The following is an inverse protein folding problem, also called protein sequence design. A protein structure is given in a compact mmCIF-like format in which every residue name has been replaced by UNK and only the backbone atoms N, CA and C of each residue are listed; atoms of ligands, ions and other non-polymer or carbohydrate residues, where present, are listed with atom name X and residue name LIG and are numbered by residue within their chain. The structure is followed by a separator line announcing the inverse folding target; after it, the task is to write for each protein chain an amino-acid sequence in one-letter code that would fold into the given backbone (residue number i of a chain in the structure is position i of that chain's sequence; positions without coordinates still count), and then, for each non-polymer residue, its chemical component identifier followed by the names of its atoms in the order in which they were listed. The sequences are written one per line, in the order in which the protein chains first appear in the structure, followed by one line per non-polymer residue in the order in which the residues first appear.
data_IF_389409973116
#
_entry.id   IF_389409973116
#
_cell.length_a   1.000
_cell.length_b   1.000
_cell.length_c   1.000
_cell.angle_alpha   90.00
_cell.angle_beta   90.00
_cell.angle_gamma   90.00
#
_symmetry.space_group_name_H-M   'P 1'
#
loop_
_entity.id
_entity.type
_entity.pdbx_description
1 polymer ?
#
# COMPACT_ATOMS: atom_id res chain seq x y z
N UNK A 1 10.55 2.16 20.54
CA UNK A 1 10.91 2.74 21.59
C UNK A 1 9.58 2.67 22.51
N UNK A 2 9.81 2.16 23.98
CA UNK A 2 8.58 2.53 24.74
C UNK A 2 8.33 3.82 25.57
N UNK A 3 6.50 3.21 25.57
CA UNK A 3 5.83 4.94 25.45
C UNK A 3 6.78 5.63 26.32
N UNK A 4 6.55 7.07 26.77
CA UNK A 4 6.60 8.02 27.66
C UNK A 4 6.46 7.24 29.02
N UNK A 5 7.09 7.09 30.36
CA UNK A 5 6.19 7.24 31.62
C UNK A 5 5.17 8.40 31.30
N UNK A 6 3.60 7.57 31.84
CA UNK A 6 2.52 8.08 32.24
C UNK A 6 2.64 9.48 32.78
N UNK A 7 3.90 9.56 33.60
CA UNK A 7 4.02 10.40 34.42
C UNK A 7 4.94 11.51 34.33
N UNK A 8 5.75 11.49 33.20
CA UNK A 8 6.00 12.52 32.59
C UNK A 8 5.13 14.29 32.08
N UNK A 9 5.22 15.05 32.31
CA UNK A 9 4.60 16.69 31.61
C UNK A 9 4.42 16.33 30.52
N UNK A 10 3.02 16.47 29.96
CA UNK A 10 2.73 16.13 28.51
C UNK A 10 3.42 16.89 27.79
N UNK A 11 4.01 17.95 28.17
CA UNK A 11 5.00 18.95 27.27
C UNK A 11 6.33 17.68 26.48
N UNK A 12 6.85 17.33 27.60
CA UNK A 12 7.77 16.01 27.45
C UNK A 12 7.32 14.55 27.12
N UNK A 13 6.62 14.22 26.63
CA UNK A 13 5.72 13.19 25.94
C UNK A 13 5.67 13.91 24.77
N UNK A 14 4.94 14.60 24.33
CA UNK A 14 4.74 15.07 23.08
C UNK A 14 6.33 15.28 21.95
N UNK A 15 7.35 16.26 22.61
CA UNK A 15 8.70 16.63 22.51
C UNK A 15 9.16 15.36 22.09
N UNK A 16 9.00 14.15 22.83
CA UNK A 16 9.80 12.57 22.59
C UNK A 16 8.83 12.03 21.73
N UNK A 17 7.61 11.90 21.70
CA UNK A 17 6.95 11.83 20.64
C UNK A 17 7.33 11.73 19.05
N UNK A 18 7.52 13.53 18.74
CA UNK A 18 7.74 14.36 17.69
C UNK A 18 9.29 14.28 17.34
N UNK A 19 10.19 13.62 18.05
CA UNK A 19 11.94 13.38 18.08
C UNK A 19 11.72 11.83 17.12
N UNK A 20 10.96 11.16 17.16
CA UNK A 20 10.73 9.92 16.53
C UNK A 20 10.41 9.73 15.04
N UNK A 21 11.15 8.51 14.60
CA UNK A 21 11.19 8.30 13.27
C UNK A 21 9.74 7.86 12.48
N UNK A 22 9.31 7.39 13.53
CA UNK A 22 7.60 6.87 13.26
C UNK A 22 6.68 8.11 13.35
N UNK A 23 6.94 8.94 14.15
CA UNK A 23 6.01 10.85 14.35
C UNK A 23 6.32 11.08 12.45
N UNK A 24 7.67 11.04 12.20
CA UNK A 24 7.76 11.61 10.71
C UNK A 24 7.35 11.07 9.59
N UNK A 25 7.47 9.80 9.98
CA UNK A 25 6.40 8.67 8.71
C UNK A 25 4.64 8.78 9.03
N UNK A 26 4.40 9.10 10.57
CA UNK A 26 2.67 9.33 10.54
C UNK A 26 2.75 11.15 9.49
N UNK A 27 3.63 12.60 9.74
CA UNK A 27 3.10 13.66 9.58
C UNK A 27 3.33 13.36 7.89
N UNK A 28 4.25 12.18 7.00
CA UNK A 28 4.36 12.06 5.71
C UNK A 28 2.93 11.44 5.42
N UNK A 29 2.28 10.49 6.14
CA UNK A 29 1.36 10.33 5.29
C UNK A 29 -0.45 11.31 5.88
N UNK A 30 -0.02 11.97 6.75
CA UNK A 30 -0.61 12.81 7.24
C UNK A 30 -0.84 14.03 6.32
N UNK A 31 0.57 14.70 5.33
CA UNK A 31 0.71 15.67 4.52
C UNK A 31 0.17 15.10 3.00
N UNK A 32 0.78 13.46 2.90
CA UNK A 32 -0.45 12.94 1.56
C UNK A 32 -1.82 13.34 1.94
N UNK A 33 -2.68 13.15 3.29
CA UNK A 33 -4.03 12.63 2.96
C UNK A 33 -4.41 14.61 2.68
N UNK A 34 -3.96 15.43 3.00
CA UNK A 34 -3.92 16.76 3.00
C UNK A 34 -3.88 17.49 1.89
N UNK A 35 -2.80 16.83 0.77
CA UNK A 35 -2.30 17.06 -0.22
C UNK A 35 -3.37 16.10 -1.12
N UNK A 36 -3.75 15.26 -1.30
CA UNK A 36 -4.80 14.40 -1.57
C UNK A 36 -6.41 15.47 -1.64
N UNK A 37 -6.45 15.78 -0.59
CA UNK A 37 -8.06 16.57 -0.53
C UNK A 37 -7.75 17.54 -1.15
N UNK A 38 -6.46 18.39 -0.82
CA UNK A 38 -6.54 19.44 -2.09
C UNK A 38 -6.92 19.72 -3.15
N UNK A 39 -5.86 18.59 -3.85
CA UNK A 39 -5.97 18.05 -4.84
C UNK A 39 -7.27 17.60 -5.69
N UNK A 40 -7.88 16.87 -4.76
CA UNK A 40 -9.51 16.11 -5.00
C UNK A 40 -10.57 17.71 -5.16
N UNK A 41 -10.73 18.97 -4.95
CA UNK A 41 -10.75 20.30 -4.60
C UNK A 41 -10.73 20.52 -6.44
N UNK A 42 -9.69 20.02 -6.62
CA UNK A 42 -8.94 20.62 -8.26
C UNK A 42 -9.96 20.34 -9.08
N UNK A 43 -10.66 19.27 -8.87
CA UNK A 43 -11.58 18.18 -9.81
C UNK A 43 -13.36 18.84 -9.54
N UNK A 44 -13.43 19.30 -8.27
CA UNK A 44 -14.66 20.22 -8.09
C UNK A 44 -15.01 21.37 -9.22
N UNK A 45 -13.26 21.81 -8.80
CA UNK A 45 -13.46 22.90 -9.66
C UNK A 45 -13.28 23.23 -11.20
N UNK A 46 -12.70 22.09 -11.52
CA UNK A 46 -12.54 21.74 -12.87
C UNK A 46 -10.70 22.22 -13.35
N UNK A 47 -10.28 22.35 -12.13
CA UNK A 47 -9.27 23.23 -12.31
C UNK A 47 -7.86 22.42 -12.12
N UNK A 48 -7.74 21.13 -12.60
CA UNK A 48 -6.99 19.98 -12.22
C UNK A 48 -5.41 20.33 -12.60
N UNK A 49 -5.64 20.94 -14.02
CA UNK A 49 -3.82 21.63 -14.03
C UNK A 49 -3.42 22.86 -13.57
N UNK A 50 -4.24 23.64 -12.89
CA UNK A 50 -3.73 24.59 -11.90
C UNK A 50 -2.04 24.32 -11.51
N UNK A 51 -1.30 25.55 -11.16
CA UNK A 51 0.03 25.30 -10.25
C UNK A 51 -0.18 24.84 -8.86
N UNK A 52 -1.62 25.18 -8.48
CA UNK A 52 -1.69 24.33 -6.88
C UNK A 52 -2.58 23.42 -6.80
N UNK A 53 -3.36 22.53 -7.83
CA UNK A 53 -3.06 21.42 -8.28
C UNK A 53 -1.95 20.20 -8.21
N UNK A 54 -1.54 21.19 -9.30
CA UNK A 54 0.04 20.46 -10.32
C UNK A 54 1.06 20.41 -8.68
N UNK A 55 0.96 21.13 -7.75
CA UNK A 55 1.97 21.53 -6.76
C UNK A 55 1.13 20.68 -5.74
N UNK A 56 0.19 20.29 -4.95
CA UNK A 56 -0.29 19.61 -4.37
C UNK A 56 -0.22 17.84 -5.00
N UNK A 57 -0.38 17.23 -6.04
CA UNK A 57 -0.27 16.31 -6.74
C UNK A 57 0.63 15.43 -6.54
N UNK A 58 2.30 16.41 -6.53
CA UNK A 58 3.64 16.63 -6.10
C UNK A 58 3.71 16.30 -4.94
N UNK A 59 3.27 17.18 -4.03
CA UNK A 59 3.72 17.27 -2.62
C UNK A 59 2.71 15.74 -2.23
N UNK A 60 1.84 15.24 -2.65
CA UNK A 60 1.32 13.99 -2.32
C UNK A 60 2.25 12.99 -2.73
N UNK A 61 2.78 12.97 -3.08
CA UNK A 61 3.76 11.66 -4.05
C UNK A 61 5.24 11.86 -3.16
N UNK A 62 6.06 12.95 -3.11
CA UNK A 62 6.88 13.68 -2.20
C UNK A 62 6.82 13.10 -0.96
N UNK A 63 5.32 13.48 -0.10
CA UNK A 63 5.06 12.68 1.04
C UNK A 63 5.07 10.95 0.93
N UNK A 64 4.34 10.30 0.17
CA UNK A 64 4.45 9.16 0.11
C UNK A 64 6.18 8.35 -0.11
N UNK A 65 6.75 8.88 -1.22
CA UNK A 65 8.40 9.10 -1.09
C UNK A 65 9.17 8.89 0.23
N UNK A 66 8.83 10.03 1.03
CA UNK A 66 9.46 10.05 2.20
C UNK A 66 8.84 8.88 3.12
N UNK A 67 7.28 8.53 3.38
CA UNK A 67 6.89 7.74 4.08
C UNK A 67 7.62 6.10 3.84
N UNK A 68 7.56 5.56 2.27
CA UNK A 68 8.12 4.01 2.08
C UNK A 68 9.60 4.40 2.38
N UNK A 69 10.01 5.36 1.97
CA UNK A 69 11.66 5.62 2.26
C UNK A 69 12.03 4.97 3.63
N UNK A 70 11.39 6.00 4.79
CA UNK A 70 11.19 5.57 6.34
C UNK A 70 11.59 3.92 6.08
N UNK A 71 10.36 3.52 5.77
CA UNK A 71 9.87 1.99 6.08
C UNK A 71 11.09 1.27 5.61
N UNK A 72 11.60 1.87 4.12
CA UNK A 72 12.52 0.66 3.44
C UNK A 72 13.47 0.88 4.44
N UNK A 73 14.22 2.13 4.43
CA UNK A 73 15.55 2.52 5.69
C UNK A 73 15.45 1.60 6.71
N UNK A 74 14.28 1.61 7.84
CA UNK A 74 14.02 0.47 8.81
C UNK A 74 14.59 -0.96 8.90
N UNK A 75 14.16 -1.21 7.42
CA UNK A 75 13.81 -2.98 7.00
C UNK A 75 15.25 -3.30 6.71
N UNK A 76 15.84 -2.00 5.86
CA UNK A 76 17.52 -2.53 5.44
C UNK A 76 18.11 -2.32 6.69
N UNK A 77 17.98 -1.27 7.25
CA UNK A 77 18.64 -1.42 8.55
C UNK A 77 18.54 -2.36 9.23
N UNK A 78 17.39 -3.39 9.50
CA UNK A 78 17.18 -4.66 9.96
C UNK A 78 18.05 -5.98 9.72
N UNK A 79 17.78 -5.52 8.45
CA UNK A 79 18.03 -7.19 7.50
C UNK A 79 19.78 -7.15 6.94
N UNK A 80 20.23 -6.08 6.72
CA UNK A 80 21.50 -6.00 6.15
C UNK A 80 22.47 -5.85 7.29
N UNK A 81 23.39 -7.15 7.66
CA UNK A 81 24.15 -7.54 9.01
C UNK A 81 25.35 -7.54 7.91
N UNK A 82 26.65 -7.24 9.23
CA UNK A 82 27.85 -7.49 8.25
C UNK A 82 27.83 -8.84 7.67
N UNK A 83 28.64 -8.98 6.24
CA UNK A 83 28.73 -10.47 5.84
C UNK A 83 27.58 -10.68 5.07
N UNK A 84 26.33 -10.23 4.77
CA UNK A 84 25.54 -10.20 3.79
C UNK A 84 25.91 -10.36 2.46
N UNK A 85 25.47 -11.14 1.68
CA UNK A 85 25.69 -11.22 0.52
C UNK A 85 24.57 -10.06 -0.29
N UNK A 86 25.35 -9.07 -0.61
CA UNK A 86 24.70 -7.59 -1.54
C UNK A 86 23.69 -8.21 -2.54
N UNK A 87 23.92 -9.57 -3.14
CA UNK A 87 22.78 -9.64 -4.48
C UNK A 87 21.95 -10.88 -3.86
N UNK A 88 21.70 -11.31 -2.63
CA UNK A 88 20.76 -11.64 -2.19
C UNK A 88 20.13 -10.54 -1.11
N UNK A 89 20.62 -9.98 -1.19
CA UNK A 89 20.32 -8.94 -0.12
C UNK A 89 18.88 -7.52 -1.20
N UNK A 90 19.31 -7.53 -1.99
CA UNK A 90 18.68 -6.85 -2.90
C UNK A 90 17.55 -7.07 -4.02
N UNK A 91 17.94 -8.34 -4.25
CA UNK A 91 16.25 -9.49 -4.47
C UNK A 91 15.52 -9.63 -3.20
N UNK A 92 16.27 -9.60 -2.02
CA UNK A 92 14.75 -9.66 -1.39
C UNK A 92 14.55 -8.31 -0.61
N UNK A 93 15.18 -7.35 -0.67
CA UNK A 93 14.56 -5.85 -0.75
C UNK A 93 13.44 -5.82 -1.87
N UNK A 94 13.84 -5.46 -3.51
CA UNK A 94 13.08 -5.46 -4.36
C UNK A 94 11.29 -6.88 -4.51
N UNK A 95 11.68 -7.65 -3.48
CA UNK A 95 10.50 -8.34 -2.65
C UNK A 95 9.79 -7.96 -1.67
N UNK A 96 9.70 -6.94 -1.31
CA UNK A 96 9.03 -5.96 0.06
C UNK A 96 8.32 -4.88 -0.75
N UNK A 97 7.08 -5.33 -0.20
CA UNK A 97 5.84 -4.54 -0.76
C UNK A 97 6.02 -3.25 -0.31
N UNK A 98 6.74 -2.60 0.35
CA UNK A 98 6.86 -0.99 0.82
C UNK A 98 8.29 -0.12 -0.41
N UNK A 99 9.09 -1.09 -0.53
CA UNK A 99 10.30 -1.17 -1.95
C UNK A 99 9.25 -0.86 -3.08
N UNK A 100 8.54 -1.78 -3.45
CA UNK A 100 7.57 -1.79 -4.68
C UNK A 100 7.06 -0.13 -4.26
N UNK A 101 6.23 -0.04 -3.81
CA UNK A 101 5.46 1.11 -3.58
C UNK A 101 6.43 2.59 -2.95
N UNK A 102 7.68 2.36 -2.51
CA UNK A 102 9.05 3.30 -2.91
C UNK A 102 8.99 3.27 -4.37
N UNK A 103 9.52 2.55 -5.20
CA UNK A 103 9.96 2.62 -6.27
C UNK A 103 8.60 3.01 -7.37
N UNK A 104 7.56 2.60 -7.10
CA UNK A 104 6.60 3.33 -7.89
C UNK A 104 5.92 4.68 -7.93
N UNK A 105 5.70 5.04 -6.50
CA UNK A 105 5.81 6.56 -6.06
C UNK A 105 6.46 7.79 -6.30
N UNK A 106 8.02 7.01 -6.47
CA UNK A 106 9.28 7.83 -7.30
C UNK A 106 9.05 7.99 -8.67
N UNK A 107 8.02 6.73 -9.84
CA UNK A 107 7.92 6.87 -10.95
C UNK A 107 6.46 8.17 -11.07
N UNK A 108 5.59 8.41 -10.11
CA UNK A 108 4.19 8.69 -10.66
C UNK A 108 4.86 10.37 -10.03
N UNK A 109 6.00 10.69 -9.21
CA UNK A 109 6.29 11.77 -8.50
C UNK A 109 7.22 12.95 -9.92
N UNK A 110 7.35 11.79 -11.02
CA UNK A 110 7.92 12.26 -12.17
C UNK A 110 7.51 12.02 -13.54
N UNK A 111 6.19 11.30 -13.48
CA UNK A 111 5.43 11.45 -14.63
C UNK A 111 4.35 12.34 -14.62
N UNK A 112 3.70 11.87 -15.98
CA UNK A 112 2.50 13.05 -15.71
C UNK A 112 1.38 12.54 -14.41
N UNK A 113 0.93 13.43 -14.56
CA UNK A 113 -0.31 13.76 -14.04
C UNK A 113 -1.00 12.47 -13.64
N UNK A 114 -1.77 11.50 -13.05
CA UNK A 114 -2.29 10.15 -13.01
C UNK A 114 -3.25 10.40 -11.60
N UNK A 115 -4.54 11.06 -11.58
CA UNK A 115 -5.03 11.37 -9.93
C UNK A 115 -5.37 9.73 -9.54
N UNK A 116 -5.86 8.70 -10.31
CA UNK A 116 -6.14 7.81 -10.06
C UNK A 116 -4.79 6.95 -9.39
N UNK A 117 -3.79 7.30 -9.66
CA UNK A 117 -2.45 6.65 -8.65
C UNK A 117 -2.40 7.38 -7.25
N UNK A 118 -3.13 7.93 -7.34
CA UNK A 118 -3.22 8.80 -5.39
C UNK A 118 -4.30 7.70 -4.68
N UNK A 119 -5.15 7.23 -5.13
CA UNK A 119 -5.91 6.51 -4.26
C UNK A 119 -5.80 5.53 -4.00
N UNK A 120 -4.60 4.30 -4.44
CA UNK A 120 -3.84 3.10 -3.25
C UNK A 120 -3.14 3.71 -1.81
N UNK A 121 -2.60 4.58 -2.62
CA UNK A 121 -2.05 5.47 -1.16
C UNK A 121 -2.43 6.35 -0.64
N UNK A 122 -3.76 6.84 -0.68
CA UNK A 122 -5.17 7.39 0.05
C UNK A 122 -5.03 6.66 0.71
N UNK A 123 -5.61 5.20 0.86
CA UNK A 123 -6.30 4.26 1.52
C UNK A 123 -5.70 4.13 2.23
N UNK A 124 -4.41 3.18 1.83
CA UNK A 124 -3.12 3.08 2.97
C UNK A 124 -2.79 4.09 4.04
N UNK A 125 -2.60 5.44 3.68
CA UNK A 125 -2.83 6.42 4.57
C UNK A 125 -3.42 6.95 5.50
N UNK A 126 -4.78 6.84 5.34
CA UNK A 126 -5.84 6.79 6.17
C UNK A 126 -5.79 5.87 7.08
N UNK A 127 -5.42 4.39 7.36
CA UNK A 127 -5.04 3.59 8.06
C UNK A 127 -4.24 3.28 8.42
N UNK A 128 -2.70 4.29 8.11
CA UNK A 128 -1.77 4.68 9.02
C UNK A 128 -1.62 5.97 9.59
N UNK A 129 -2.67 6.77 8.91
CA UNK A 129 -2.99 7.77 10.04
C UNK A 129 -3.67 7.45 11.48
N UNK A 130 -4.96 6.52 11.25
CA UNK A 130 -5.85 5.96 11.79
C UNK A 130 -5.19 5.44 13.20
N UNK A 131 -4.23 4.33 12.50
CA UNK A 131 -3.60 3.28 13.41
C UNK A 131 -3.05 4.18 14.49
N UNK A 132 -2.04 5.07 14.04
CA UNK A 132 -0.58 5.74 14.57
C UNK A 132 -1.51 6.67 15.59
N UNK A 133 -2.36 7.13 15.18
CA UNK A 133 -3.27 7.92 16.12
C UNK A 133 -3.87 7.57 17.38
N UNK A 134 -4.53 5.99 16.97
CA UNK A 134 -4.93 4.96 18.34
C UNK A 134 -4.03 4.52 19.30
N UNK A 135 -2.31 4.26 18.50
CA UNK A 135 -1.35 3.51 19.36
C UNK A 135 -0.59 4.52 19.85
N UNK A 136 -0.46 5.70 19.33
CA UNK A 136 0.65 6.70 19.69
C UNK A 136 0.06 7.85 20.39
N UNK A 137 -0.88 8.88 19.62
CA UNK A 137 -1.42 10.15 19.34
C UNK A 137 -2.37 10.31 21.24
N UNK A 138 -2.96 9.45 21.23
CA UNK A 138 -4.24 9.16 21.90
C UNK A 138 -3.64 8.84 23.36
N UNK A 139 -2.63 7.61 23.16
CA UNK A 139 -2.03 7.41 24.76
C UNK A 139 -1.19 8.56 24.46
N UNK A 140 -0.46 9.22 24.19
CA UNK A 140 0.60 10.46 24.48
C UNK A 140 -0.33 11.80 25.47
N UNK A 141 -1.81 12.00 24.72
CA UNK A 141 -2.46 12.50 25.62
C UNK A 141 -3.52 12.57 26.47
N UNK A 142 -3.82 11.01 26.66
CA UNK A 142 -4.44 10.44 27.26
C UNK A 142 -3.63 9.28 27.88
N UNK A 143 -2.60 9.24 29.04
CA UNK A 143 -1.98 7.90 29.46
C UNK A 143 -3.18 7.02 30.19
N UNK A 144 -3.19 5.46 29.51
CA UNK A 144 -3.83 4.38 30.32
C UNK A 144 -3.96 4.58 31.44
N UNK A 145 -4.92 4.59 32.02
CA UNK A 145 -5.52 4.92 33.72
C UNK A 145 -5.02 3.39 34.08
N UNK A 146 -4.35 2.73 34.81
CA UNK A 146 -4.56 1.67 35.73
C UNK A 146 -6.09 1.27 35.59
N UNK A 147 -6.67 0.49 35.47
CA UNK A 147 -8.16 -0.15 35.76
C UNK A 147 -7.86 -0.05 37.65
N UNK A 148 -9.11 0.61 38.39
CA UNK A 148 -9.56 0.73 39.66
C UNK A 148 -9.46 -1.05 39.98
N UNK A 149 -8.51 -1.39 40.86
CA UNK A 149 -7.84 -2.97 41.81
C UNK A 149 -7.01 -3.46 40.91
N UNK A 150 -6.55 -2.61 40.01
CA UNK A 150 -5.08 -3.74 38.76
C UNK A 150 -3.80 -3.37 39.46
N UNK A 151 -3.33 -4.43 40.04
CA UNK A 151 -1.79 -4.39 40.98
C UNK A 151 -1.33 -4.27 39.83
N UNK A 152 0.01 -3.90 39.82
CA UNK A 152 1.10 -3.82 38.44
C UNK A 152 1.75 -5.13 38.04
N UNK A 153 1.12 -6.15 39.00
CA UNK A 153 1.77 -7.13 38.78
C UNK A 153 0.73 -8.44 37.66
N UNK A 154 -0.54 -8.17 37.35
CA UNK A 154 -1.62 -9.16 36.76
C UNK A 154 -0.99 -9.25 34.65
N UNK A 155 -0.42 -9.73 34.23
CA UNK A 155 -0.55 -10.01 32.99
C UNK A 155 -1.50 -10.16 32.30
N UNK A 156 -1.93 -9.18 32.19
CA UNK A 156 -3.88 -9.02 31.51
C UNK A 156 -4.76 -8.22 31.73
N UNK A 157 -4.10 -7.25 33.06
CA UNK A 157 -4.97 -5.70 33.03
C UNK A 157 -5.53 -5.34 31.85
N UNK A 158 -6.85 -5.46 31.44
CA UNK A 158 -7.20 -4.46 30.19
C UNK A 158 -6.87 -2.81 30.48
N UNK A 159 -6.34 -2.53 29.64
CA UNK A 159 -6.19 -0.83 30.29
C UNK A 159 -7.35 -0.47 29.74
N UNK A 160 -8.08 0.52 30.31
CA UNK A 160 -8.96 1.40 29.97
C UNK A 160 -7.96 2.08 28.76
N UNK A 161 -9.00 1.59 27.43
CA UNK A 161 -8.52 2.56 26.41
C UNK A 161 -9.87 3.61 26.33
N UNK A 162 -9.27 4.87 25.81
CA UNK A 162 -10.55 6.14 25.82
C UNK A 162 -11.73 5.44 24.46
N UNK A 163 -12.65 6.04 24.31
CA UNK A 163 -13.60 6.31 23.60
C UNK A 163 -13.46 6.01 21.83
N UNK A 164 -12.68 7.05 21.80
CA UNK A 164 -12.03 7.77 20.67
C UNK A 164 -11.25 6.24 20.25
N UNK A 165 -9.79 5.89 20.57
CA UNK A 165 -8.97 4.16 20.60
C UNK A 165 -9.65 3.29 20.27
N UNK A 166 -11.16 2.85 20.86
CA UNK A 166 -11.76 1.78 20.74
C UNK A 166 -12.58 2.15 19.44
N UNK A 167 -13.27 3.47 18.96
CA UNK A 167 -13.60 3.70 17.85
C UNK A 167 -13.14 3.46 16.62
N UNK A 168 -11.85 4.02 16.56
CA UNK A 168 -10.34 4.03 15.52
C UNK A 168 -10.54 2.37 15.57
N UNK A 169 -10.56 1.76 16.90
CA UNK A 169 -9.81 0.33 16.72
C UNK A 169 -11.20 -0.35 15.78
N UNK A 170 -12.28 -0.51 16.18
CA UNK A 170 -13.19 -0.60 15.81
C UNK A 170 -13.17 -0.51 14.13
N UNK A 171 -12.93 0.98 13.54
CA UNK A 171 -13.08 1.01 11.85
C UNK A 171 -11.62 0.64 11.18
N UNK A 172 -11.17 0.65 11.75
CA UNK A 172 -9.41 -0.20 11.28
C UNK A 172 -9.74 -1.94 11.31
N UNK A 173 -10.58 -2.62 11.99
CA UNK A 173 -10.91 -3.81 12.08
C UNK A 173 -12.12 -4.44 11.30
N UNK A 174 -12.90 -3.15 10.81
CA UNK A 174 -14.37 -3.49 9.57
C UNK A 174 -13.88 -3.62 8.90
N UNK A 175 -13.00 -2.11 8.67
CA UNK A 175 -12.95 -1.95 7.22
C UNK A 175 -11.44 -2.46 6.32
N UNK A 176 -10.80 -2.93 6.74
CA UNK A 176 -9.44 -3.55 6.38
C UNK A 176 -9.36 -4.43 5.58
N UNK A 177 -10.10 -5.39 5.61
CA UNK A 177 -10.12 -5.85 4.26
C UNK A 177 -11.17 -5.55 3.09
N UNK A 178 -11.91 -4.85 3.23
CA UNK A 178 -12.53 -4.07 2.14
C UNK A 178 -12.12 -3.05 1.87
N UNK A 179 -11.63 -2.58 2.22
CA UNK A 179 -10.13 -1.44 2.12
C UNK A 179 -9.14 -2.09 1.05
N UNK A 180 -8.70 -3.24 1.76
CA UNK A 180 -7.85 -3.99 0.97
C UNK A 180 -8.05 -4.59 -0.60
N UNK A 181 -9.31 -4.75 -0.51
CA UNK A 181 -10.37 -5.41 -1.83
C UNK A 181 -10.35 -4.12 -2.82
N UNK A 182 -10.78 -2.83 -2.10
CA UNK A 182 -10.77 -1.81 -3.13
C UNK A 182 -9.21 -1.64 -3.54
N UNK A 183 -8.26 -1.63 -2.78
CA UNK A 183 -7.12 -1.28 -3.51
C UNK A 183 -6.48 -2.43 -4.54
N UNK A 184 -6.72 -3.05 -4.27
CA UNK A 184 -6.56 -3.94 -5.22
C UNK A 184 -7.04 -4.00 -6.15
N UNK A 185 -8.42 -3.38 -6.60
CA UNK A 185 -9.69 -3.21 -7.55
C UNK A 185 -8.48 -1.94 -8.01
N UNK A 186 -8.60 -0.92 -7.44
CA UNK A 186 -8.02 0.15 -7.85
C UNK A 186 -6.36 -0.05 -8.48
N UNK A 187 -5.69 -0.58 -8.36
CA UNK A 187 -4.15 -1.16 -8.50
C UNK A 187 -5.05 -1.43 -9.86
N UNK A 188 -5.12 -2.69 -10.30
CA UNK A 188 -6.08 -3.52 -11.31
C UNK A 188 -6.40 -2.51 -12.34
N UNK A 189 -7.58 -1.53 -11.94
CA UNK A 189 -8.03 -0.13 -12.59
C UNK A 189 -6.78 0.60 -13.18
N UNK A 190 -5.83 0.75 -12.21
CA UNK A 190 -4.64 1.55 -12.89
C UNK A 190 -4.15 1.25 -14.01
N UNK A 191 -4.30 -0.07 -14.11
CA UNK A 191 -3.48 -1.02 -15.15
C UNK A 191 -4.06 -0.83 -16.33
N UNK A 192 -5.47 -1.20 -16.44
CA UNK A 192 -6.02 -0.74 -18.01
C UNK A 192 -6.32 1.19 -18.20
N UNK A 193 -6.07 1.53 -17.41
CA UNK A 193 -6.00 2.86 -17.60
C UNK A 193 -5.51 3.29 -18.39
N UNK A 194 -3.72 3.12 -18.07
CA UNK A 194 -2.44 3.06 -18.79
C UNK A 194 -2.39 2.39 -19.89
N UNK A 195 -3.05 1.15 -20.34
CA UNK A 195 -3.20 0.53 -21.43
C UNK A 195 -4.08 0.98 -22.53
N UNK A 196 -5.10 1.61 -22.33
CA UNK A 196 -6.53 2.68 -22.99
C UNK A 196 -5.64 3.66 -23.22
N UNK A 197 -4.57 4.41 -22.19
CA UNK A 197 -3.22 5.46 -22.40
C UNK A 197 -2.21 4.83 -23.92
N UNK A 198 -1.73 3.46 -23.63
CA UNK A 198 -0.58 3.10 -24.64
C UNK A 198 -1.34 2.84 -26.21
N UNK A 199 -2.31 2.40 -26.22
CA UNK A 199 -3.63 2.02 -26.87
C UNK A 199 -3.68 3.60 -27.92
N UNK A 200 -3.67 4.70 -27.08
CA UNK A 200 -4.12 5.58 -27.77
C UNK A 200 -2.40 6.72 -28.05
N UNK A 201 -1.27 5.67 -27.94
CA UNK A 201 -0.20 6.26 -27.94
C UNK A 201 0.39 7.68 -27.33
N UNK A 202 -0.18 7.94 -26.43
CA UNK A 202 -0.08 9.30 -25.23
C UNK A 202 1.75 8.92 -24.80
N UNK A 203 2.61 10.48 -25.40
CA UNK A 203 3.92 10.24 -25.03
C UNK A 203 4.08 9.49 -23.94
N UNK A 204 4.94 8.36 -23.46
CA UNK A 204 5.79 7.60 -22.28
C UNK A 204 4.97 6.94 -21.80
N UNK A 205 3.44 6.43 -22.47
CA UNK A 205 2.36 5.56 -21.70
C UNK A 205 2.71 3.98 -21.87
N UNK A 206 3.74 3.70 -23.01
CA UNK A 206 4.35 2.47 -23.15
C UNK A 206 5.50 2.18 -21.92
N UNK A 207 6.14 2.82 -21.68
CA UNK A 207 7.34 3.03 -20.70
C UNK A 207 6.15 3.07 -19.23
N UNK A 208 5.36 3.50 -18.87
CA UNK A 208 4.92 3.93 -17.88
C UNK A 208 3.71 2.38 -17.88
N UNK A 209 3.17 1.83 -18.76
CA UNK A 209 2.56 0.86 -18.59
C UNK A 209 3.24 -0.72 -18.50
N UNK A 210 5.06 -0.88 -18.74
CA UNK A 210 5.93 -1.95 -18.64
C UNK A 210 6.30 -1.70 -17.18
N UNK A 211 6.27 -0.43 -16.84
CA UNK A 211 6.98 0.15 -15.37
C UNK A 211 5.81 -0.63 -14.43
N UNK A 212 4.34 0.07 -14.32
CA UNK A 212 3.27 -0.10 -13.90
C UNK A 212 2.78 -1.97 -14.05
N UNK A 213 3.11 -2.54 -14.73
CA UNK A 213 2.94 -4.25 -15.32
C UNK A 213 4.01 -4.88 -14.32
N UNK A 214 5.26 -4.42 -14.41
CA UNK A 214 6.41 -4.95 -13.29
C UNK A 214 5.66 -4.71 -12.38
N UNK A 215 5.25 -3.78 -11.75
CA UNK A 215 4.47 -3.52 -10.44
C UNK A 215 3.54 -4.00 -10.15
N UNK A 216 2.46 -4.67 -10.69
CA UNK A 216 1.16 -5.17 -10.43
C UNK A 216 1.65 -6.57 -10.74
N UNK A 217 2.63 -7.28 -11.31
CA UNK A 217 2.76 -8.65 -11.38
C UNK A 217 3.57 -9.08 -10.37
N UNK A 218 4.85 -8.07 -9.42
CA UNK A 218 5.02 -8.25 -7.68
C UNK A 218 3.76 -8.44 -6.98
N UNK A 219 2.59 -6.97 -6.81
CA UNK A 219 1.70 -6.99 -6.56
C UNK A 219 0.44 -8.89 -6.61
N UNK A 220 0.60 -9.26 -7.56
CA UNK A 220 -0.10 -10.53 -8.06
C UNK A 220 0.47 -11.54 -7.27
N UNK A 221 1.79 -11.37 -6.82
CA UNK A 221 2.67 -12.54 -6.52
C UNK A 221 2.36 -12.37 -4.75
N UNK A 222 2.46 -11.28 -4.24
CA UNK A 222 2.36 -11.23 -2.69
C UNK A 222 0.89 -10.76 -2.26
N UNK A 223 -0.34 -10.34 -2.59
CA UNK A 223 -1.23 -9.57 -2.28
C UNK A 223 -2.29 -10.83 -2.62
N UNK A 224 -2.66 -11.71 -1.60
CA UNK A 224 -4.33 -12.63 -1.77
C UNK A 224 -5.42 -11.92 -2.47
N UNK A 225 -5.36 -10.65 -2.01
CA UNK A 225 -6.74 -9.52 -2.47
C UNK A 225 -6.46 -8.99 -3.78
N UNK A 226 -5.18 -8.69 -4.36
CA UNK A 226 -5.03 -9.07 -5.79
C UNK A 226 -5.25 -9.95 -6.71
N UNK A 227 -4.69 -11.50 -6.02
CA UNK A 227 -4.88 -12.37 -6.72
C UNK A 227 -6.90 -12.99 -6.95
N UNK A 228 -7.33 -12.07 -5.77
CA UNK A 228 -8.81 -12.67 -5.39
C UNK A 228 -9.54 -11.48 -6.17
N UNK A 229 -9.18 -10.39 -6.58
CA UNK A 229 -9.91 -9.62 -7.52
C UNK A 229 -9.56 -9.92 -9.44
N UNK A 230 -8.57 -10.29 -9.33
CA UNK A 230 -8.18 -11.04 -10.85
C UNK A 230 -9.38 -12.30 -10.94
N UNK A 231 -9.66 -12.79 -9.79
CA UNK A 231 -9.67 -14.00 -9.86
C UNK A 231 -11.64 -13.96 -10.01
N UNK A 232 -11.85 -12.83 -9.11
CA UNK A 232 -13.51 -12.39 -9.21
C UNK A 232 -13.80 -11.47 -10.75
N UNK A 233 -12.45 -10.82 -11.10
CA UNK A 233 -12.68 -9.67 -12.49
C UNK A 233 -13.15 -11.02 -13.87
N UNK A 234 -12.18 -12.41 -13.80
CA UNK A 234 -12.01 -13.55 -14.61
C UNK A 234 -13.77 -13.78 -14.33
N UNK A 235 -14.32 -14.01 -13.64
CA UNK A 235 -15.35 -15.07 -13.66
C UNK A 235 -16.61 -13.97 -13.82
N UNK A 236 -16.97 -12.88 -13.81
CA UNK A 236 -17.47 -11.97 -13.70
C UNK A 236 -17.63 -11.59 -15.88
N UNK A 237 -16.38 -12.13 -16.00
CA UNK A 237 -16.41 -12.05 -17.81
C UNK A 237 -16.60 -13.04 -18.08
N UNK A 238 -15.97 -14.57 -17.90
CA UNK A 238 -16.77 -15.68 -17.96
C UNK A 238 -18.63 -16.05 -17.50
N UNK A 239 -19.16 -15.07 -16.55
CA UNK A 239 -20.08 -15.31 -16.41
C UNK A 239 -21.30 -14.47 -17.62
N UNK A 240 -20.75 -13.51 -18.44
CA UNK A 240 -20.73 -13.03 -19.15
C UNK A 240 -20.99 -13.38 -20.56
N UNK A 241 -19.42 -13.86 -20.94
CA UNK A 241 -19.27 -14.60 -22.35
C UNK A 241 -19.94 -15.95 -22.46
N UNK A 242 -20.10 -16.73 -21.11
CA UNK A 242 -21.35 -17.77 -21.82
C UNK A 242 -22.57 -17.87 -21.70
N UNK A 243 -23.20 -16.55 -21.61
CA UNK A 243 -24.87 -16.03 -22.33
C UNK A 243 -24.75 -16.91 -23.78
N UNK A 244 -25.40 -17.61 -24.17
CA UNK A 244 -25.82 -18.39 -25.37
C UNK A 244 -26.19 -16.93 -26.53
N UNK A 245 -26.60 -15.69 -26.14
CA UNK A 245 -26.61 -14.68 -26.90
C UNK A 245 -25.35 -13.98 -27.42
N UNK A 246 -24.14 -14.25 -26.82
CA UNK A 246 -22.59 -13.67 -26.95
C UNK A 246 -22.17 -14.53 -28.02
N UNK A 247 -22.13 -13.81 -29.27
CA UNK A 247 -20.84 -14.47 -30.72
C UNK A 247 -19.98 -15.49 -30.44
N UNK A 248 -19.73 -16.87 -31.06
CA UNK A 248 -18.88 -17.39 -30.67
C UNK A 248 -17.12 -16.70 -30.78
N UNK A 249 -16.85 -15.37 -32.05
CA UNK A 249 -15.56 -14.44 -32.07
C UNK A 249 -15.08 -14.35 -30.76
N UNK A 250 -16.50 -13.85 -29.58
CA UNK A 250 -16.28 -12.51 -28.21
C UNK A 250 -15.55 -14.01 -27.47
N UNK A 251 -16.07 -15.08 -27.27
CA UNK A 251 -15.76 -16.38 -26.73
C UNK A 251 -14.56 -16.99 -26.52
N UNK A 252 -14.33 -17.19 -27.98
CA UNK A 252 -12.45 -17.55 -28.58
C UNK A 252 -11.86 -16.16 -28.27
N UNK A 253 -12.41 -14.77 -28.36
CA UNK A 253 -11.59 -13.82 -28.10
C UNK A 253 -10.69 -14.18 -26.59
N UNK A 254 -12.20 -13.84 -25.82
CA UNK A 254 -12.06 -14.29 -23.72
C UNK A 254 -11.12 -15.30 -23.85
N UNK A 255 -11.35 -16.32 -24.16
CA UNK A 255 -10.53 -18.00 -24.13
C UNK A 255 -8.87 -17.48 -24.25
N UNK A 256 -8.92 -16.88 -25.65
CA UNK A 256 -7.63 -16.30 -25.68
C UNK A 256 -6.69 -15.34 -25.04
N UNK A 257 -7.38 -14.52 -24.32
CA UNK A 257 -6.98 -13.57 -23.54
C UNK A 257 -6.56 -14.26 -22.16
N UNK A 258 -7.25 -15.06 -21.94
CA UNK A 258 -7.05 -16.40 -20.87
C UNK A 258 -5.81 -16.93 -20.93
N UNK A 259 -5.65 -17.74 -22.22
CA UNK A 259 -4.33 -18.14 -22.35
C UNK A 259 -3.17 -17.39 -22.02
N UNK A 260 -3.20 -16.45 -23.14
CA UNK A 260 -2.15 -15.03 -22.50
C UNK A 260 -1.82 -14.70 -21.32
N UNK A 261 -2.87 -14.68 -20.71
CA UNK A 261 -2.81 -14.28 -19.16
C UNK A 261 -2.00 -14.93 -18.40
N UNK A 262 -2.18 -16.50 -18.49
CA UNK A 262 -1.64 -17.70 -18.20
C UNK A 262 -0.05 -17.79 -18.10
N UNK A 263 0.30 -17.61 -19.52
CA UNK A 263 1.38 -18.13 -20.33
C UNK A 263 2.53 -16.73 -20.01
N UNK A 264 1.48 -15.48 -19.57
CA UNK A 264 2.60 -14.58 -19.06
C UNK A 264 2.64 -15.13 -17.47
N UNK A 265 1.98 -15.23 -16.64
CA UNK A 265 1.90 -15.43 -15.04
C UNK A 265 3.08 -16.33 -15.62
N UNK A 266 2.92 -17.69 -16.23
CA UNK A 266 3.82 -18.78 -16.53
C UNK A 266 5.88 -18.20 -16.77
N UNK A 267 5.42 -17.47 -17.50
CA UNK A 267 7.00 -17.05 -17.91
C UNK A 267 7.48 -15.84 -17.01
N UNK A 268 6.81 -15.19 -16.22
CA UNK A 268 7.16 -14.47 -15.13
C UNK A 268 7.35 -14.95 -13.93
N UNK A 269 6.92 -16.04 -13.68
CA UNK A 269 7.20 -17.17 -12.19
C UNK A 269 9.14 -17.36 -12.04
N UNK A 270 9.73 -16.11 -11.32
CA UNK A 270 11.11 -16.49 -11.27
C UNK A 270 11.17 -17.54 -10.36
N UNK A 271 10.26 -18.37 -9.82
CA UNK A 271 10.53 -19.58 -8.74
C UNK A 271 10.79 -20.76 -9.84
N UNK A 272 10.65 -20.96 -11.30
CA UNK A 272 11.35 -21.64 -12.51
C UNK A 272 12.97 -22.05 -12.74
N UNK A 273 12.66 -20.22 -12.40
CA UNK A 273 14.70 -20.01 -12.86
C UNK A 273 15.45 -19.57 -11.83
N UNK A 274 14.82 -19.66 -10.81
CA UNK A 274 15.79 -19.55 -9.39
C UNK A 274 16.44 -20.91 -8.65
N UNK A 275 15.92 -22.59 -9.38
CA UNK A 275 16.76 -23.91 -9.29
C UNK A 275 15.87 -24.34 -7.71
N UNK A 276 15.53 -25.06 -8.19
CA UNK A 276 14.86 -25.90 -7.02
C UNK A 276 16.25 -26.30 -5.51
N UNK A 277 16.02 -24.74 -4.52
CA UNK A 277 17.19 -24.92 -3.27
C UNK A 277 16.37 -25.21 -2.45
N UNK A 278 14.90 -25.69 -2.15
CA UNK A 278 13.59 -26.09 -1.36
C UNK A 278 13.83 -27.38 -1.33
N UNK A 279 14.15 -28.29 -1.85
CA UNK A 279 13.09 -29.36 -2.06
C UNK A 279 13.85 -30.46 -0.62
N UNK A 280 12.98 -30.20 0.38
CA UNK A 280 12.71 -30.86 1.41
C UNK A 280 13.68 -32.17 1.85
N UNK A 281 14.42 -31.67 3.17
CA UNK A 281 14.98 -32.86 3.84
C UNK A 281 13.68 -33.29 5.17
N UNK A 282 12.96 -33.98 4.51
CA UNK A 282 11.88 -34.95 5.28
C UNK A 282 12.73 -35.93 6.05
N UNK A 283 12.47 -35.61 7.76
CA UNK A 283 12.66 -36.40 8.70
C UNK A 283 12.83 -37.68 8.54
N UNK A 284 13.32 -38.47 8.78
CA UNK A 284 13.61 -39.97 8.91
C UNK A 284 13.12 -39.94 10.62
#
# INVERSE_FOLDING_TARGET
MAPPPSTAPLGERLAKLATTLQFAWFMGHFTLLLSVFRYSLSYITFNYYSKWASFTYRLAFVSAVATYGIVVFKAYRARVKSGANIGSTIFLLLSDENVQYLLISLVWLFSRQVPLALLPFTVYSVFHVATYTRTNIIPTLQPPRAAPGSTPTSPGASKSQSALANSIGKFVKEYYDTSMMLVAGLEILLWFRLLLSALTFSKGSWALLGIYTVFLRARFHQSQFVQSAFAQGSAHIDQRVQNPNVSPAVRQGWETVKGFGRQAVDATDLRKYMGSTNAQKKPQ
#
